data_IF_345025958131
#
_entry.id   IF_345025958131
#
_cell.length_a   1.000
_cell.length_b   1.000
_cell.length_c   1.000
_cell.angle_alpha   90.00
_cell.angle_beta   90.00
_cell.angle_gamma   90.00
#
_symmetry.space_group_name_H-M   'P 1'
#
loop_
_entity.id
_entity.type
_entity.pdbx_description
1 polymer ?
#
# COMPACT_ATOMS: atom_id res chain seq x y z
N UNK A 1 10.82 17.22 11.27
CA UNK A 1 11.77 16.40 10.87
C UNK A 1 12.21 16.21 9.66
N UNK A 2 11.04 16.51 8.57
CA UNK A 2 11.26 15.93 7.27
C UNK A 2 11.61 17.50 6.94
N UNK A 3 11.34 18.81 7.24
CA UNK A 3 11.90 20.29 6.84
C UNK A 3 13.43 19.98 7.69
N UNK A 4 14.26 19.00 8.15
CA UNK A 4 15.35 19.59 8.57
C UNK A 4 16.30 18.89 7.92
N UNK A 5 17.45 19.98 6.91
CA UNK A 5 18.07 20.04 5.96
C UNK A 5 18.99 18.44 6.09
N UNK A 6 19.30 18.13 7.22
CA UNK A 6 20.35 16.87 7.30
C UNK A 6 19.60 15.37 7.57
N UNK A 7 17.88 15.57 7.68
CA UNK A 7 17.17 14.36 7.63
C UNK A 7 17.29 13.35 6.22
N UNK A 8 17.90 14.22 5.33
CA UNK A 8 18.31 13.15 3.97
C UNK A 8 19.95 12.75 4.26
N UNK A 9 20.36 13.13 4.44
CA UNK A 9 21.82 12.67 4.80
C UNK A 9 21.39 11.56 5.72
N UNK A 10 20.84 11.27 7.06
CA UNK A 10 20.72 10.37 7.53
C UNK A 10 20.14 9.30 6.73
N UNK A 11 19.00 9.89 6.30
CA UNK A 11 18.37 8.40 5.26
C UNK A 11 19.28 7.87 4.17
N UNK A 12 19.99 8.56 3.78
CA UNK A 12 21.05 7.92 3.01
C UNK A 12 22.02 7.04 3.41
N UNK A 13 22.84 7.79 4.37
CA UNK A 13 23.79 7.11 5.14
C UNK A 13 23.18 5.73 5.87
N UNK A 14 22.08 5.65 6.43
CA UNK A 14 21.31 4.34 7.04
C UNK A 14 20.68 3.50 5.81
N UNK A 15 20.53 3.79 4.51
CA UNK A 15 20.51 3.18 3.26
C UNK A 15 21.66 2.27 2.93
N UNK A 16 23.06 2.99 2.89
CA UNK A 16 24.26 2.24 2.29
C UNK A 16 24.61 1.70 3.51
N UNK A 17 24.33 2.03 4.96
CA UNK A 17 25.26 1.27 6.34
C UNK A 17 24.46 -0.05 6.00
N UNK A 18 23.16 -0.41 5.75
CA UNK A 18 22.51 -1.47 5.89
C UNK A 18 21.99 -2.00 4.77
N UNK A 19 22.71 -1.92 3.47
CA UNK A 19 22.26 -1.94 1.94
C UNK A 19 20.97 -2.19 1.45
N UNK A 20 19.99 -1.16 1.83
CA UNK A 20 18.96 -1.07 2.01
C UNK A 20 18.41 -0.43 0.20
N UNK A 21 19.44 -0.30 -0.19
CA UNK A 21 18.77 0.59 -1.66
C UNK A 21 18.33 0.34 -2.67
N UNK A 22 16.63 0.41 -2.88
CA UNK A 22 15.94 -0.04 -3.67
C UNK A 22 15.43 1.05 -4.50
N UNK A 23 15.36 1.45 -5.37
CA UNK A 23 14.61 2.24 -6.19
C UNK A 23 13.39 1.93 -6.90
N UNK A 24 12.23 1.96 -6.80
CA UNK A 24 11.00 1.68 -7.31
C UNK A 24 11.08 2.54 -8.69
N UNK A 25 11.19 3.64 -8.30
CA UNK A 25 10.84 4.09 -10.07
C UNK A 25 12.01 3.60 -10.68
N UNK A 26 13.49 3.91 -10.96
CA UNK A 26 13.94 3.29 -11.55
C UNK A 26 13.53 1.92 -12.16
N UNK A 27 13.07 1.04 -11.67
CA UNK A 27 12.47 -0.63 -11.49
C UNK A 27 11.15 -0.30 -12.68
N UNK A 28 10.88 0.96 -13.04
CA UNK A 28 9.49 0.91 -13.38
C UNK A 28 8.23 1.07 -12.75
N UNK A 29 7.91 0.97 -11.21
CA UNK A 29 6.74 1.18 -10.23
C UNK A 29 6.29 2.21 -10.18
N UNK A 30 4.75 2.36 -11.08
CA UNK A 30 3.99 3.15 -10.98
C UNK A 30 3.08 3.47 -9.87
N UNK A 31 2.93 4.71 -9.20
CA UNK A 31 1.65 4.25 -7.50
C UNK A 31 0.55 4.04 -8.62
N UNK A 32 -0.41 3.28 -7.79
CA UNK A 32 -2.22 2.85 -7.90
C UNK A 32 -2.47 3.25 -6.62
N UNK A 33 -3.78 4.10 -6.42
CA UNK A 33 -4.35 4.19 -5.66
C UNK A 33 -5.66 3.43 -6.04
N UNK A 34 -6.02 2.29 -5.19
CA UNK A 34 -6.68 0.99 -5.42
C UNK A 34 -7.68 1.80 -4.12
N UNK A 35 -8.36 2.45 -3.81
CA UNK A 35 -9.38 2.83 -3.60
C UNK A 35 -9.51 4.54 -3.65
N UNK A 36 -8.91 5.14 -4.72
CA UNK A 36 -9.09 6.41 -4.98
C UNK A 36 -8.55 7.31 -4.21
N UNK A 37 -8.96 9.11 -4.30
CA UNK A 37 -8.13 9.83 -3.94
C UNK A 37 -8.33 10.09 -2.37
N UNK A 38 -10.14 9.56 -2.07
CA UNK A 38 -10.49 9.59 -0.99
C UNK A 38 -10.84 8.80 -0.30
N UNK A 39 -9.57 7.69 0.04
CA UNK A 39 -9.83 6.41 0.32
C UNK A 39 -11.01 6.47 1.92
N UNK A 40 -9.81 7.33 3.06
CA UNK A 40 -10.53 7.27 3.84
C UNK A 40 -12.28 7.75 4.37
N UNK A 41 -12.88 8.20 3.29
CA UNK A 41 -14.33 7.70 3.31
C UNK A 41 -15.48 6.74 2.66
N UNK A 42 -14.34 6.14 2.55
CA UNK A 42 -15.09 4.69 2.15
C UNK A 42 -14.99 4.25 3.39
N UNK A 43 -16.76 3.39 3.09
CA UNK A 43 -16.93 2.39 3.96
C UNK A 43 -16.68 0.68 3.94
N UNK A 44 -16.21 -0.21 4.27
CA UNK A 44 -15.32 -1.17 4.38
C UNK A 44 -15.77 -2.13 3.11
N UNK A 45 -16.88 -2.31 2.69
CA UNK A 45 -17.54 -2.53 1.59
C UNK A 45 -17.26 -2.07 0.68
N UNK A 46 -16.97 -0.71 0.36
CA UNK A 46 -17.11 0.12 -0.62
C UNK A 46 -16.05 -0.09 -0.99
N UNK A 47 -14.84 -0.28 -0.28
CA UNK A 47 -13.30 -0.34 -0.08
C UNK A 47 -13.06 -2.01 -0.92
N UNK A 48 -13.76 -2.72 -0.53
CA UNK A 48 -13.71 -4.58 -1.04
C UNK A 48 -14.34 -4.33 -2.67
N UNK A 49 -14.85 -3.20 -2.95
CA UNK A 49 -15.73 -3.04 -4.75
C UNK A 49 -14.48 -2.32 -5.27
N UNK A 50 -13.56 -1.34 -4.47
CA UNK A 50 -12.80 -0.10 -4.98
C UNK A 50 -11.78 -1.31 -5.51
N UNK A 51 -10.93 -2.12 -4.60
CA UNK A 51 -10.10 -2.83 -4.54
C UNK A 51 -10.04 -3.99 -6.16
N UNK A 52 -11.07 -5.01 -6.04
CA UNK A 52 -11.40 -5.69 -6.80
C UNK A 52 -11.30 -4.81 -8.23
N UNK A 53 -12.23 -3.75 -8.33
CA UNK A 53 -12.35 -3.13 -9.60
C UNK A 53 -11.03 -2.50 -10.21
N UNK A 54 -10.22 -1.83 -9.64
CA UNK A 54 -8.99 -1.11 -9.43
C UNK A 54 -8.08 -2.53 -9.84
N UNK A 55 -7.87 -3.80 -9.70
CA UNK A 55 -7.26 -4.90 -9.72
C UNK A 55 -7.73 -5.89 -10.75
N UNK A 56 -9.02 -5.57 -11.17
CA UNK A 56 -9.49 -6.05 -12.38
C UNK A 56 -9.35 -4.96 -13.86
N UNK A 57 -9.04 -3.81 -13.51
CA UNK A 57 -8.55 -2.50 -14.68
C UNK A 57 -7.17 -2.51 -14.66
N UNK A 58 -6.81 -2.81 -13.88
CA UNK A 58 -5.04 -2.71 -14.44
C UNK A 58 -4.43 -3.14 -15.12
N UNK A 59 -3.89 -2.36 -15.66
CA UNK A 59 -3.02 -2.21 -17.16
C UNK A 59 -1.82 -3.24 -16.84
N UNK A 60 -0.97 -3.61 -17.78
CA UNK A 60 0.02 -4.79 -17.25
C UNK A 60 1.30 -3.48 -17.28
N UNK A 61 1.74 -3.49 -16.53
CA UNK A 61 3.07 -2.91 -15.30
C UNK A 61 3.28 -3.11 -14.09
N UNK A 62 4.01 -2.33 -13.36
CA UNK A 62 4.94 -3.01 -12.14
C UNK A 62 4.02 -1.60 -11.47
N UNK A 63 3.34 -1.69 -10.46
CA UNK A 63 2.64 -1.10 -9.60
C UNK A 63 3.25 -1.04 -7.66
N UNK A 64 2.91 -0.25 -7.45
CA UNK A 64 3.15 -0.15 -5.85
C UNK A 64 1.90 0.65 -5.27
N UNK A 65 1.36 -0.13 -4.60
CA UNK A 65 0.20 0.57 -3.92
C UNK A 65 0.91 0.77 -1.88
N UNK A 66 0.69 1.44 -1.46
CA UNK A 66 0.52 2.01 -0.14
C UNK A 66 -0.42 1.91 1.10
N UNK A 67 -0.72 1.47 2.14
CA UNK A 67 -1.65 1.12 2.45
C UNK A 67 -1.24 0.90 4.10
N UNK A 68 -2.43 0.99 5.21
CA UNK A 68 -2.49 0.95 6.24
C UNK A 68 -3.53 0.09 7.20
N UNK A 69 -3.39 -1.47 6.91
CA UNK A 69 -3.85 -2.37 7.22
C UNK A 69 -4.14 -2.63 9.10
N UNK A 70 -5.36 -2.01 9.69
CA UNK A 70 -5.28 -2.27 10.75
C UNK A 70 -6.27 -2.66 11.63
N UNK A 71 -6.22 -3.57 12.51
CA UNK A 71 -8.00 -4.21 13.05
C UNK A 71 -8.77 -3.18 13.99
N UNK A 72 -9.88 -2.93 13.75
CA UNK A 72 -10.86 -2.12 14.55
C UNK A 72 -10.84 -2.53 15.93
N UNK A 73 -9.85 -2.13 17.01
CA UNK A 73 -9.74 -2.20 18.50
C UNK A 73 -9.40 -1.28 19.12
N UNK A 74 -10.04 -1.12 20.83
CA UNK A 74 -9.83 -0.10 21.24
C UNK A 74 -8.77 0.75 21.19
N UNK A 75 -7.62 0.06 21.29
CA UNK A 75 -6.19 0.85 20.99
C UNK A 75 -6.10 1.58 19.23
N UNK A 76 -6.86 1.15 18.29
CA UNK A 76 -6.18 1.57 16.98
C UNK A 76 -7.88 3.07 17.08
N UNK A 77 -8.61 2.58 17.69
CA UNK A 77 -9.82 3.90 17.91
C UNK A 77 -9.28 4.92 18.48
N UNK A 78 -8.12 5.35 19.13
CA UNK A 78 -7.60 6.29 19.95
C UNK A 78 -6.45 6.85 18.74
N UNK A 79 -6.34 6.69 17.66
CA UNK A 79 -5.78 6.77 16.87
C UNK A 79 -6.40 7.49 15.92
N UNK A 80 -6.46 9.20 16.11
CA UNK A 80 -7.14 9.57 14.74
C UNK A 80 -6.24 11.29 15.11
N UNK A 81 -6.74 12.34 14.00
CA UNK A 81 -6.62 13.46 13.89
C UNK A 81 -7.63 14.48 13.44
N UNK A 82 -8.12 15.71 13.21
CA UNK A 82 -8.90 16.72 12.79
C UNK A 82 -8.88 16.11 11.07
N UNK A 83 -9.50 15.77 10.68
CA UNK A 83 -10.05 15.56 8.77
C UNK A 83 -9.81 14.19 8.97
N UNK A 84 -9.40 13.30 9.64
CA UNK A 84 -9.31 11.71 9.86
C UNK A 84 -9.35 11.23 11.06
N UNK A 85 -10.76 11.25 11.40
CA UNK A 85 -11.36 10.55 12.73
C UNK A 85 -12.03 8.81 12.93
N UNK A 86 -12.11 8.63 11.75
CA UNK A 86 -12.64 6.97 11.75
C UNK A 86 -11.02 6.33 11.52
N UNK A 87 -10.31 6.56 11.73
CA UNK A 87 -8.96 5.36 11.51
C UNK A 87 -9.12 4.07 11.48
N UNK A 88 -10.05 3.39 12.47
CA UNK A 88 -9.74 2.73 13.15
C UNK A 88 -10.79 1.59 12.38
N UNK A 89 -11.62 2.17 11.45
CA UNK A 89 -13.35 1.40 10.42
C UNK A 89 -12.15 1.93 9.57
N UNK A 90 -12.16 2.99 8.70
CA UNK A 90 -10.83 2.49 7.89
C UNK A 90 -9.05 1.64 7.39
N UNK A 91 -8.94 1.85 8.08
CA UNK A 91 -7.83 -0.15 8.36
C UNK A 91 -8.07 -0.96 8.38
N UNK A 92 -9.24 -1.00 9.29
CA UNK A 92 -9.91 -2.11 9.23
C UNK A 92 -11.04 -2.56 7.71
N UNK A 93 -10.99 -1.63 6.71
CA UNK A 93 -11.90 -1.72 5.58
C UNK A 93 -10.64 -2.14 5.16
N UNK A 94 -9.40 -1.71 4.95
CA UNK A 94 -8.26 -2.54 4.53
C UNK A 94 -7.82 -3.67 4.63
N UNK A 95 -7.81 -4.19 5.65
CA UNK A 95 -7.92 -5.55 6.25
C UNK A 95 -8.77 -6.27 5.22
N UNK A 96 -10.29 -6.05 5.49
CA UNK A 96 -11.27 -6.40 4.88
C UNK A 96 -11.25 -6.76 3.28
N UNK A 97 -10.62 -5.55 2.48
CA UNK A 97 -10.26 -5.93 1.25
C UNK A 97 -9.24 -6.54 1.19
N UNK A 98 -7.91 -6.42 1.41
CA UNK A 98 -6.93 -7.42 1.22
C UNK A 98 -7.33 -8.87 1.58
N UNK A 99 -8.34 -9.39 2.58
CA UNK A 99 -8.33 -11.06 2.78
C UNK A 99 -10.11 -11.36 2.20
N UNK A 100 -10.38 -9.98 1.43
CA UNK A 100 -11.66 -10.81 0.82
C UNK A 100 -11.18 -11.95 -0.09
N UNK A 101 -12.43 -13.15 -0.14
CA UNK A 101 -11.84 -14.21 -1.18
C UNK A 101 -11.96 -13.55 -2.82
N UNK A 102 -12.85 -12.83 -3.50
CA UNK A 102 -13.18 -12.41 -4.40
C UNK A 102 -11.39 -11.25 -4.98
N UNK A 103 -11.28 -10.75 -4.01
CA UNK A 103 -9.68 -9.99 -4.43
C UNK A 103 -8.79 -10.87 -4.66
N UNK A 104 -8.15 -12.22 -3.73
CA UNK A 104 -7.55 -13.27 -4.04
C UNK A 104 -7.82 -13.85 -5.42
N UNK A 105 -9.09 -14.13 -5.90
CA UNK A 105 -9.60 -14.85 -6.98
C UNK A 105 -9.15 -13.91 -8.39
N UNK A 106 -9.17 -12.50 -8.24
CA UNK A 106 -9.09 -11.80 -9.11
C UNK A 106 -7.40 -11.85 -9.46
N UNK A 107 -6.71 -11.73 -8.32
CA UNK A 107 -4.74 -11.86 -8.28
C UNK A 107 -4.81 -13.10 -9.21
N UNK A 108 -5.09 -14.13 -8.45
CA UNK A 108 -4.87 -15.33 -9.52
C UNK A 108 -5.39 -15.18 -10.53
N UNK A 109 -6.47 -15.16 -11.05
CA UNK A 109 -6.79 -15.12 -12.52
C UNK A 109 -6.33 -14.23 -13.34
N UNK A 110 -5.70 -13.28 -13.16
CA UNK A 110 -5.25 -11.90 -13.76
C UNK A 110 -3.69 -12.69 -13.67
N UNK A 111 -3.50 -13.43 -12.96
CA UNK A 111 -1.65 -13.87 -13.04
C UNK A 111 -0.94 -12.52 -12.29
N UNK A 112 -1.76 -12.00 -11.52
CA UNK A 112 -0.79 -10.27 -10.68
C UNK A 112 0.17 -10.99 -10.02
N UNK A 113 1.46 -10.84 -10.35
CA UNK A 113 2.52 -11.07 -8.99
C UNK A 113 2.82 -10.25 -8.32
N UNK A 114 2.72 -10.91 -7.04
CA UNK A 114 3.18 -10.13 -5.60
C UNK A 114 4.60 -9.89 -5.40
N UNK A 115 5.23 -8.84 -5.64
CA UNK A 115 6.83 -8.68 -5.22
C UNK A 115 6.89 -8.21 -3.74
N UNK A 116 8.34 -8.47 -3.22
CA UNK A 116 8.38 -7.65 -2.67
C UNK A 116 9.35 -6.79 -2.43
N UNK A 117 10.27 -5.67 -1.79
CA UNK A 117 10.95 -4.98 -1.89
C UNK A 117 12.66 -5.71 -2.48
N UNK A 118 12.25 -6.80 -1.96
CA UNK A 118 14.04 -7.96 -1.60
C UNK A 118 13.56 -8.24 -3.08
N UNK A 119 12.71 -8.74 -3.59
CA UNK A 119 12.63 -8.82 -4.87
C UNK A 119 13.14 -8.03 -5.68
N UNK A 120 12.64 -6.52 -5.98
CA UNK A 120 13.28 -6.17 -6.68
C UNK A 120 14.27 -5.86 -6.44
N UNK A 121 14.96 -5.64 -5.30
CA UNK A 121 16.54 -5.24 -5.37
C UNK A 121 17.70 -6.65 -5.31
N UNK A 122 16.81 -8.18 -5.74
CA UNK A 122 17.52 -9.20 -6.33
C UNK A 122 17.17 -9.35 -7.88
N UNK A 123 17.02 -8.54 -8.46
CA UNK A 123 16.46 -8.46 -10.22
C UNK A 123 15.35 -9.24 -10.19
N UNK A 124 14.89 -10.51 -8.95
CA UNK A 124 13.47 -11.18 -9.14
C UNK A 124 12.58 -11.03 -9.53
N UNK A 125 12.23 -10.10 -10.64
CA UNK A 125 10.91 -9.58 -11.13
C UNK A 125 10.53 -10.33 -12.39
N UNK A 126 10.13 -11.35 -12.09
CA UNK A 126 9.90 -12.68 -13.21
C UNK A 126 9.12 -11.88 -14.02
#
# INVERSE_FOLDING_TARGET
LRDNPDFQNVVDGLIAEYDLTVDLQANGFERVRAFGENSQALEPAEKITSLRQTLAELQPGRWIHVDHPAYNTPETRQIHHVGYERVAIDRQGVVEAWTDAGVKEIVARRNIQLVSYGDVKRGSLN
#
